data_IF_713113281864
#
_entry.id   IF_713113281864
#
_cell.length_a   1.000
_cell.length_b   1.000
_cell.length_c   1.000
_cell.angle_alpha   90.00
_cell.angle_beta   90.00
_cell.angle_gamma   90.00
#
_symmetry.space_group_name_H-M   'P 1'
#
loop_
_entity.id
_entity.type
_entity.pdbx_description
1 polymer ?
#
# COMPACT_ATOMS: atom_id res chain seq x y z
N UNK A 1 -48.69 1.56 48.35
CA UNK A 1 -47.11 1.44 48.19
C UNK A 1 -47.23 1.03 46.55
N UNK A 2 -46.97 1.80 45.64
CA UNK A 2 -45.79 1.63 44.87
C UNK A 2 -45.21 0.79 44.39
N UNK A 3 -45.25 -0.02 44.27
CA UNK A 3 -43.97 0.11 42.69
C UNK A 3 -44.25 -0.31 42.01
N UNK A 4 -43.92 0.08 40.44
CA UNK A 4 -44.29 -0.16 38.58
C UNK A 4 -42.83 -0.70 38.97
N UNK A 5 -42.60 -1.59 37.94
CA UNK A 5 -41.44 -2.75 37.56
C UNK A 5 -41.85 -2.70 36.13
N UNK A 6 -40.79 -1.32 35.68
CA UNK A 6 -40.44 -1.24 33.56
C UNK A 6 -39.49 -2.06 34.36
N UNK A 7 -39.63 -3.14 33.10
CA UNK A 7 -38.32 -3.92 32.83
C UNK A 7 -37.99 -3.83 31.45
N UNK A 8 -37.16 -2.80 31.69
CA UNK A 8 -36.02 -2.34 30.31
C UNK A 8 -35.00 -3.65 30.31
N UNK A 9 -35.04 -4.62 29.24
CA UNK A 9 -33.76 -5.15 28.94
C UNK A 9 -32.95 -5.15 28.08
N UNK A 10 -31.92 -3.85 27.76
CA UNK A 10 -31.38 -4.11 26.74
C UNK A 10 -30.91 -5.07 26.00
N UNK A 11 -30.71 -4.20 24.48
CA UNK A 11 -30.53 -5.07 23.34
C UNK A 11 -29.22 -4.84 23.63
N UNK A 12 -28.18 -5.32 23.86
CA UNK A 12 -26.45 -5.31 23.60
C UNK A 12 -26.47 -5.71 22.54
N UNK A 13 -26.17 -5.01 21.67
CA UNK A 13 -25.64 -5.88 20.04
C UNK A 13 -24.31 -5.98 20.14
N UNK A 14 -23.01 -6.86 20.68
CA UNK A 14 -22.09 -7.48 20.33
C UNK A 14 -21.81 -7.64 19.01
N UNK A 15 -21.41 -7.18 17.91
CA UNK A 15 -21.53 -7.30 16.59
C UNK A 15 -19.83 -6.87 16.98
N UNK A 16 -19.16 -7.66 17.35
CA UNK A 16 -17.40 -7.80 17.41
C UNK A 16 -17.01 -8.06 16.24
N UNK A 17 -17.52 -7.63 15.05
CA UNK A 17 -16.95 -8.35 13.56
C UNK A 17 -15.33 -7.87 13.17
N UNK A 18 -14.57 -8.17 13.59
CA UNK A 18 -13.31 -9.06 13.38
C UNK A 18 -13.31 -9.76 12.12
N UNK A 19 -13.85 -9.23 10.96
CA UNK A 19 -13.81 -9.43 9.60
C UNK A 19 -12.14 -9.93 9.67
N UNK A 20 -11.73 -10.68 10.14
CA UNK A 20 -10.48 -10.71 9.17
C UNK A 20 -10.49 -10.37 7.84
N UNK A 21 -9.48 -9.89 7.43
CA UNK A 21 -9.40 -8.93 6.28
C UNK A 21 -8.93 -10.07 5.40
N UNK A 22 -10.65 -10.03 4.42
CA UNK A 22 -10.42 -11.76 3.38
C UNK A 22 -9.93 -11.13 2.14
N UNK A 23 -8.59 -11.11 1.99
CA UNK A 23 -7.58 -11.10 0.45
C UNK A 23 -6.89 -10.83 0.86
N UNK A 24 -6.12 -9.83 1.63
CA UNK A 24 -4.71 -8.80 1.83
C UNK A 24 -3.87 -10.14 2.49
N UNK A 25 -2.56 -10.29 2.30
CA UNK A 25 -1.55 -11.27 3.10
C UNK A 25 -0.16 -10.72 2.39
N UNK A 26 0.76 -10.86 3.51
CA UNK A 26 2.01 -10.08 2.98
C UNK A 26 2.51 -11.24 2.72
N UNK A 27 3.74 -11.60 1.88
CA UNK A 27 4.84 -12.52 1.18
C UNK A 27 6.20 -11.90 1.03
N UNK A 28 7.17 -12.79 0.97
CA UNK A 28 8.40 -12.51 0.85
C UNK A 28 9.04 -12.45 -0.55
N UNK A 29 8.28 -12.66 -1.57
CA UNK A 29 8.53 -13.29 -3.00
C UNK A 29 7.28 -13.07 -3.62
N UNK A 30 8.09 -12.25 -5.07
CA UNK A 30 7.21 -11.78 -5.88
C UNK A 30 6.42 -12.59 -6.70
N UNK A 31 5.72 -12.94 -7.41
CA UNK A 31 4.66 -14.00 -8.17
C UNK A 31 5.60 -13.58 -9.37
N UNK A 32 5.89 -15.12 -10.34
CA UNK A 32 6.66 -15.24 -11.38
C UNK A 32 5.98 -14.18 -12.49
N UNK A 33 4.70 -14.12 -12.77
CA UNK A 33 4.19 -13.37 -13.65
C UNK A 33 4.57 -12.14 -13.57
N UNK A 34 4.67 -11.62 -12.13
CA UNK A 34 4.82 -10.10 -12.17
C UNK A 34 6.60 -10.08 -12.28
N UNK A 35 7.57 -10.78 -11.64
CA UNK A 35 8.68 -11.11 -12.14
C UNK A 35 8.99 -10.53 -13.51
N UNK A 36 8.55 -11.50 -14.39
CA UNK A 36 8.51 -11.98 -16.42
C UNK A 36 7.66 -10.71 -16.81
N UNK A 37 7.19 -10.29 -15.97
CA UNK A 37 6.24 -8.69 -16.58
C UNK A 37 7.70 -7.71 -16.19
N UNK A 38 8.29 -7.22 -15.24
CA UNK A 38 9.16 -6.59 -14.73
C UNK A 38 10.22 -6.99 -15.83
N UNK A 39 10.95 -8.22 -15.64
CA UNK A 39 12.05 -8.03 -16.94
C UNK A 39 11.64 -7.79 -18.56
N UNK A 40 10.47 -7.93 -18.35
CA UNK A 40 9.85 -7.80 -20.15
C UNK A 40 10.04 -6.20 -20.50
N UNK A 41 9.06 -5.14 -19.12
CA UNK A 41 9.61 -4.03 -19.37
C UNK A 41 10.49 -2.92 -19.16
N UNK A 42 11.57 -3.58 -18.25
CA UNK A 42 12.50 -2.38 -18.26
C UNK A 42 13.64 -3.36 -18.88
N UNK A 43 13.46 -4.64 -19.65
CA UNK A 43 14.89 -5.31 -19.97
C UNK A 43 15.89 -5.72 -19.24
N UNK A 44 15.35 -6.02 -17.84
CA UNK A 44 16.42 -5.80 -16.96
C UNK A 44 16.50 -7.66 -16.86
N UNK A 45 17.70 -8.21 -16.59
CA UNK A 45 17.85 -9.40 -15.95
C UNK A 45 16.79 -9.81 -14.10
N UNK A 46 16.50 -10.38 -14.36
CA UNK A 46 15.76 -11.03 -13.12
C UNK A 46 16.43 -10.99 -11.95
N UNK A 47 18.05 -11.48 -11.87
CA UNK A 47 18.53 -11.58 -11.00
C UNK A 47 19.67 -9.88 -10.80
N UNK A 48 18.70 -8.93 -11.00
CA UNK A 48 19.21 -7.73 -10.99
C UNK A 48 18.24 -6.48 -10.29
N UNK A 49 17.21 -7.51 -9.45
CA UNK A 49 16.27 -6.40 -8.46
C UNK A 49 15.84 -7.74 -7.77
N UNK A 50 15.28 -7.20 -6.51
CA UNK A 50 14.60 -8.39 -5.15
C UNK A 50 13.75 -7.77 -4.80
N UNK A 51 12.64 -8.12 -4.03
CA UNK A 51 12.13 -7.29 -3.17
C UNK A 51 12.55 -7.73 -2.01
N UNK A 52 12.09 -6.54 -1.24
CA UNK A 52 12.50 -6.43 0.29
C UNK A 52 11.91 -7.71 1.03
N UNK A 53 12.37 -7.62 2.08
CA UNK A 53 11.72 -8.91 3.02
C UNK A 53 10.52 -8.36 3.58
N UNK A 54 9.56 -9.11 3.85
CA UNK A 54 7.74 -8.39 3.29
C UNK A 54 7.76 -7.51 2.95
N UNK A 55 8.03 -7.56 1.67
CA UNK A 55 7.75 -6.18 0.85
C UNK A 55 6.72 -6.38 0.00
N UNK A 56 6.35 -7.80 -0.32
CA UNK A 56 5.01 -8.13 -1.22
C UNK A 56 3.88 -8.02 -0.81
N UNK A 57 3.03 -7.65 -1.05
CA UNK A 57 1.53 -7.31 -0.18
C UNK A 57 0.79 -7.86 -1.75
N UNK A 58 -0.60 -8.95 -1.47
CA UNK A 58 -1.38 -9.85 -2.53
C UNK A 58 -3.00 -9.31 -2.14
N UNK A 59 -3.40 -8.95 -2.84
CA UNK A 59 -4.80 -8.75 -2.46
C UNK A 59 -5.63 -9.48 -3.65
N UNK A 60 -7.04 -9.59 -3.24
CA UNK A 60 -7.91 -10.19 -4.17
C UNK A 60 -7.39 -10.08 -6.00
N UNK A 61 -7.21 -10.54 -6.97
CA UNK A 61 -6.68 -10.18 -7.80
C UNK A 61 -5.08 -9.45 -8.15
N UNK A 62 -4.43 -8.92 -6.99
CA UNK A 62 -3.00 -8.13 -7.39
C UNK A 62 -2.23 -7.89 -6.53
N UNK A 63 -0.99 -7.52 -6.76
CA UNK A 63 -0.10 -7.68 -6.18
C UNK A 63 0.54 -6.21 -6.05
N UNK A 64 1.25 -5.65 -4.50
CA UNK A 64 2.40 -4.54 -4.65
C UNK A 64 3.49 -5.30 -4.54
N UNK A 65 4.71 -4.93 -4.80
CA UNK A 65 5.92 -5.47 -4.77
C UNK A 65 6.87 -4.05 -4.08
N UNK A 66 7.48 -4.03 -3.03
CA UNK A 66 8.74 -3.03 -2.91
C UNK A 66 10.08 -3.66 -3.28
N UNK A 67 10.37 -2.89 -4.38
CA UNK A 67 11.73 -3.84 -4.97
C UNK A 67 13.19 -2.86 -4.85
N UNK A 68 13.59 -3.82 -4.58
CA UNK A 68 15.52 -2.68 -5.13
C UNK A 68 15.86 -3.61 -5.77
N UNK A 69 16.53 -2.35 -7.17
CA UNK A 69 17.45 -2.61 -7.95
C UNK A 69 19.19 -2.15 -8.01
N UNK A 70 19.72 -3.55 -7.80
CA UNK A 70 21.40 -3.20 -7.43
C UNK A 70 22.00 -2.49 -8.44
N UNK A 71 22.04 -1.08 -7.88
CA UNK A 71 22.56 0.23 -8.23
C UNK A 71 23.55 0.68 -7.60
N UNK A 72 24.94 1.42 -7.95
CA UNK A 72 25.29 1.61 -6.70
C UNK A 72 24.71 3.03 -6.38
N UNK A 73 24.09 3.79 -6.94
CA UNK A 73 22.95 5.16 -6.31
C UNK A 73 21.92 4.61 -5.51
N UNK A 74 21.38 3.55 -5.21
CA UNK A 74 20.41 2.49 -4.37
C UNK A 74 19.03 3.48 -5.26
N UNK A 75 18.61 1.88 -6.03
CA UNK A 75 17.34 2.43 -6.75
C UNK A 75 15.85 1.53 -5.91
N UNK A 76 14.88 2.23 -5.81
CA UNK A 76 13.90 1.89 -4.96
C UNK A 76 12.41 1.57 -6.03
N UNK A 77 12.15 0.66 -6.47
CA UNK A 77 10.94 0.98 -7.32
C UNK A 77 9.81 0.12 -6.53
N UNK A 78 8.61 0.47 -6.12
CA UNK A 78 7.07 -0.04 -6.06
C UNK A 78 6.37 -0.64 -7.17
N UNK A 79 6.20 -1.43 -7.54
CA UNK A 79 5.24 -2.23 -8.56
C UNK A 79 4.35 -2.45 -8.26
N UNK A 80 3.59 -2.86 -9.19
CA UNK A 80 1.77 -2.99 -9.06
C UNK A 80 1.70 -3.93 -10.27
N UNK A 81 0.91 -5.40 -9.57
CA UNK A 81 0.84 -5.82 -10.87
C UNK A 81 -0.39 -6.51 -10.87
N UNK A 82 -1.73 -6.34 -11.48
CA UNK A 82 -2.79 -6.76 -11.53
C UNK A 82 -3.53 -6.83 -12.89
N UNK A 83 -4.49 -7.99 -13.36
CA UNK A 83 -5.20 -8.50 -14.39
C UNK A 83 -3.96 -8.48 -15.47
N UNK A 84 -2.81 -8.94 -15.37
CA UNK A 84 -1.99 -8.88 -16.45
C UNK A 84 -0.98 -8.14 -16.68
N UNK A 85 -1.11 -6.68 -15.86
CA UNK A 85 -0.32 -5.57 -16.05
C UNK A 85 0.63 -5.03 -14.89
N UNK A 86 1.49 -4.69 -15.35
CA UNK A 86 2.31 -3.93 -14.61
C UNK A 86 2.42 -2.65 -14.50
N UNK A 87 2.32 -1.74 -13.37
CA UNK A 87 2.55 -0.21 -13.24
C UNK A 87 4.14 -0.53 -12.02
N UNK A 88 4.34 1.22 -12.59
CA UNK A 88 5.38 1.47 -11.96
C UNK A 88 5.02 2.83 -11.28
N UNK A 89 4.43 2.58 -9.83
CA UNK A 89 3.78 3.41 -8.91
C UNK A 89 4.77 4.44 -8.69
N UNK A 90 6.10 4.04 -8.08
CA UNK A 90 7.04 4.37 -7.54
C UNK A 90 8.65 3.83 -8.13
N UNK A 91 9.27 4.86 -8.59
CA UNK A 91 10.76 4.76 -8.56
C UNK A 91 11.41 5.68 -8.42
N UNK A 92 12.67 5.68 -7.56
CA UNK A 92 13.15 6.58 -6.74
C UNK A 92 14.48 6.68 -6.53
N UNK A 93 15.64 7.39 -6.71
CA UNK A 93 17.38 7.65 -7.18
C UNK A 93 17.74 8.30 -6.68
N UNK A 94 18.53 8.59 -5.98
CA UNK A 94 19.07 7.71 -4.69
C UNK A 94 18.14 7.31 -3.49
N UNK A 95 17.88 5.98 -3.14
CA UNK A 95 16.74 5.85 -2.16
C UNK A 95 16.85 4.53 -1.15
N UNK A 96 16.30 4.71 -0.44
CA UNK A 96 15.86 3.54 0.46
C UNK A 96 14.87 3.06 1.66
N UNK A 97 14.46 2.12 1.05
CA UNK A 97 12.85 1.48 1.69
C UNK A 97 13.44 1.54 3.08
N UNK A 98 12.97 1.96 4.29
CA UNK A 98 13.14 1.69 5.84
C UNK A 98 12.35 0.72 6.58
N UNK A 99 11.77 -0.24 5.73
CA UNK A 99 11.10 -1.64 6.52
C UNK A 99 9.99 -2.20 5.05
N UNK A 100 9.15 -3.04 5.70
CA UNK A 100 8.05 -3.52 5.08
C UNK A 100 6.75 -2.33 5.49
N UNK A 101 5.99 -2.52 4.31
CA UNK A 101 4.90 -1.90 4.41
C UNK A 101 4.16 -2.06 5.69
N UNK A 102 3.81 -0.91 6.20
CA UNK A 102 2.67 -0.53 7.26
C UNK A 102 1.79 -0.89 6.66
N UNK A 103 0.57 -1.25 7.49
CA UNK A 103 -1.06 -1.55 7.22
C UNK A 103 -1.97 -0.44 7.89
N UNK A 104 -2.04 0.50 7.24
CA UNK A 104 -2.62 1.65 8.27
C UNK A 104 -4.03 1.58 7.94
N UNK A 105 -4.94 1.79 9.49
CA UNK A 105 -6.28 2.23 9.37
C UNK A 105 -7.05 2.93 9.72
N UNK A 106 -6.17 4.37 10.20
CA UNK A 106 -6.11 5.73 10.16
C UNK A 106 -7.41 6.30 9.61
N UNK A 107 -7.71 5.70 8.23
CA UNK A 107 -9.40 6.00 7.54
C UNK A 107 -10.31 5.48 7.75
N UNK A 108 -10.27 4.21 8.67
CA UNK A 108 -11.33 3.99 9.11
C UNK A 108 -11.91 3.11 7.60
N UNK A 109 -11.88 2.59 6.77
CA UNK A 109 -12.02 2.27 5.48
C UNK A 109 -12.33 0.64 5.46
N UNK A 110 -12.71 -0.28 4.72
CA UNK A 110 -12.96 -1.92 4.97
C UNK A 110 -11.29 -2.23 4.71
N UNK A 111 -10.87 -1.82 4.10
CA UNK A 111 -9.23 -2.32 3.16
C UNK A 111 -8.41 -1.26 3.82
N UNK A 112 -7.28 -1.56 4.24
CA UNK A 112 -6.08 -0.56 5.17
C UNK A 112 -5.29 0.03 4.04
N UNK A 113 -4.73 0.94 3.98
CA UNK A 113 -4.01 1.84 2.95
C UNK A 113 -2.88 1.05 3.22
N UNK A 114 -2.01 1.00 2.31
CA UNK A 114 -0.59 0.43 2.60
C UNK A 114 0.48 1.85 2.10
N UNK A 115 1.25 1.38 3.42
CA UNK A 115 2.13 2.54 3.03
C UNK A 115 3.87 2.00 3.16
N UNK A 116 4.32 2.24 2.57
CA UNK A 116 5.73 2.54 2.60
C UNK A 116 6.64 3.78 3.17
N UNK A 117 7.68 3.21 3.92
CA UNK A 117 8.60 4.55 4.40
C UNK A 117 9.83 4.34 3.36
N UNK A 118 10.37 5.36 2.97
CA UNK A 118 11.62 5.25 1.77
C UNK A 118 12.47 6.73 2.27
N UNK A 119 13.44 6.66 2.44
CA UNK A 119 14.78 7.76 2.45
C UNK A 119 15.07 7.86 1.28
N UNK A 120 14.50 9.21 0.49
CA UNK A 120 15.00 9.76 -1.13
C UNK A 120 15.74 10.69 -1.03
N UNK A 121 16.33 10.88 -1.99
CA UNK A 121 17.23 12.02 -2.19
C UNK A 121 16.82 12.90 -3.02
N UNK A 122 16.68 14.06 -2.29
CA UNK A 122 16.10 15.56 -2.81
C UNK A 122 16.82 16.71 -3.32
N UNK A 123 16.81 16.49 -5.03
CA UNK A 123 17.98 17.54 -5.46
C UNK A 123 18.07 18.85 -5.22
N UNK A 124 16.85 19.53 -4.55
CA UNK A 124 16.75 20.74 -4.13
C UNK A 124 17.10 20.81 -2.29
N UNK A 125 17.36 20.14 -1.98
CA UNK A 125 17.73 19.85 -0.08
C UNK A 125 19.49 19.25 -0.67
N UNK A 126 19.87 19.34 -1.52
CA UNK A 126 21.16 18.37 -1.32
C UNK A 126 21.21 17.49 -0.60
N UNK A 127 20.19 16.19 -0.11
CA UNK A 127 20.15 15.43 0.39
C UNK A 127 19.24 14.16 0.38
N UNK A 128 19.21 13.41 1.63
CA UNK A 128 18.28 12.19 1.94
C UNK A 128 17.48 13.13 2.94
N UNK A 129 15.76 12.75 2.40
CA UNK A 129 14.95 13.33 3.24
C UNK A 129 13.69 12.27 3.55
N UNK A 130 13.08 12.14 4.63
CA UNK A 130 12.20 10.93 5.00
C UNK A 130 10.49 11.45 3.76
N UNK A 131 10.31 10.06 3.45
CA UNK A 131 9.60 10.47 2.33
C UNK A 131 8.36 9.20 2.69
N UNK A 132 7.03 9.23 1.97
CA UNK A 132 6.02 7.75 1.94
C UNK A 132 5.87 8.02 0.92
N UNK A 133 5.23 6.53 0.54
CA UNK A 133 4.47 5.78 -0.80
C UNK A 133 3.51 5.40 -0.52
N UNK A 134 2.17 5.90 -0.77
CA UNK A 134 1.13 5.67 0.09
C UNK A 134 -0.01 4.87 -0.97
N UNK A 135 -0.94 3.87 -0.58
CA UNK A 135 -1.88 3.31 -1.75
C UNK A 135 -2.95 3.46 -1.22
N UNK A 136 -4.08 3.73 -1.38
CA UNK A 136 -5.50 2.99 -0.75
C UNK A 136 -6.50 2.00 -1.82
N UNK A 137 -6.88 1.05 -1.15
CA UNK A 137 -7.64 0.04 -2.07
C UNK A 137 -9.12 1.19 -2.56
N UNK A 138 -9.48 0.82 -4.25
CA UNK A 138 -10.80 1.36 -4.64
C UNK A 138 -11.14 -0.13 -4.99
N UNK A 139 -12.54 0.47 -4.45
CA UNK A 139 -13.47 -0.93 -4.69
C UNK A 139 -13.99 -0.81 -6.03
N UNK A 140 -14.21 0.35 -6.69
CA UNK A 140 -15.00 0.18 -7.79
C UNK A 140 -13.71 -0.29 -8.66
N UNK A 141 -12.73 -0.19 -8.78
CA UNK A 141 -11.32 -0.66 -9.56
C UNK A 141 -11.01 -1.80 -9.36
N UNK A 142 -11.45 -2.58 -7.85
CA UNK A 142 -10.29 -3.63 -7.28
C UNK A 142 -9.17 -3.36 -7.01
N UNK A 143 -8.79 -2.52 -7.19
CA UNK A 143 -7.22 -2.46 -7.32
C UNK A 143 -6.72 -1.42 -6.01
N UNK A 144 -5.36 -1.47 -5.55
CA UNK A 144 -4.65 -0.43 -4.76
C UNK A 144 -4.14 1.07 -5.71
N UNK A 145 -4.27 1.74 -5.28
CA UNK A 145 -4.29 2.98 -5.76
C UNK A 145 -3.54 3.88 -5.07
N UNK A 146 -2.03 4.58 -6.39
CA UNK A 146 -1.11 5.29 -5.16
C UNK A 146 -2.19 6.77 -5.38
N UNK A 147 -1.71 7.04 -4.07
CA UNK A 147 -2.14 9.08 -3.70
C UNK A 147 -1.04 9.40 -3.16
N UNK A 148 -0.65 10.54 -3.88
CA UNK A 148 0.09 11.55 -2.81
C UNK A 148 0.18 12.57 -2.24
N UNK A 149 -1.55 12.55 -2.08
CA UNK A 149 -2.27 13.27 -1.30
C UNK A 149 -2.40 12.35 0.05
N UNK A 150 -2.51 11.02 0.04
CA UNK A 150 -2.83 10.19 1.10
C UNK A 150 -1.00 9.67 1.65
N UNK A 151 0.08 9.81 0.67
CA UNK A 151 1.23 10.01 1.46
C UNK A 151 1.48 11.26 2.22
N UNK A 152 0.90 12.42 1.86
CA UNK A 152 1.59 13.86 2.50
C UNK A 152 0.73 13.59 3.99
N UNK A 153 -0.53 13.27 3.89
CA UNK A 153 -0.99 13.00 5.10
C UNK A 153 -0.71 12.36 5.64
N UNK A 154 -0.22 10.99 5.63
CA UNK A 154 0.91 10.15 6.60
C UNK A 154 2.14 10.74 6.61
N UNK A 155 2.61 11.81 6.21
CA UNK A 155 4.02 12.20 6.66
C UNK A 155 3.37 13.16 7.17
N UNK A 156 2.61 14.26 7.17
CA UNK A 156 2.55 15.24 8.02
C UNK A 156 2.39 14.65 9.59
N UNK A 157 1.73 13.66 9.98
CA UNK A 157 1.26 13.10 11.00
C UNK A 157 -0.06 13.86 11.73
N UNK A 158 -0.75 14.80 11.47
CA UNK A 158 -2.01 15.63 11.27
C UNK A 158 -3.02 14.68 10.84
N UNK A 159 -3.39 13.76 11.47
CA UNK A 159 -4.50 12.87 10.94
C UNK A 159 -5.95 12.98 11.38
N UNK A 160 -6.51 14.29 11.31
CA UNK A 160 -7.73 15.32 12.47
C UNK A 160 -8.58 14.76 10.68
N UNK A 161 -8.16 15.28 9.60
CA UNK A 161 -9.26 15.43 8.22
C UNK A 161 -8.55 14.12 7.26
N UNK A 162 -9.43 13.75 6.69
CA UNK A 162 -8.87 12.40 6.02
C UNK A 162 -8.48 13.25 4.32
N UNK A 163 -7.70 12.82 3.75
CA UNK A 163 -6.73 13.14 2.43
C UNK A 163 -8.14 13.28 1.33
N UNK A 164 -8.28 14.26 0.59
CA UNK A 164 -8.45 14.47 -0.64
C UNK A 164 -7.85 13.13 -1.79
N UNK A 165 -8.88 12.16 -2.06
CA UNK A 165 -7.91 11.04 -2.83
C UNK A 165 -8.50 11.11 -4.50
N UNK A 166 -8.69 12.18 -5.25
CA UNK A 166 -9.19 12.33 -6.44
C UNK A 166 -7.52 12.39 -7.19
N UNK A 167 -6.38 12.17 -6.81
CA UNK A 167 -5.12 12.34 -7.59
C UNK A 167 -4.96 10.47 -8.03
N UNK A 168 -5.54 9.87 -7.36
CA UNK A 168 -5.18 8.02 -6.85
C UNK A 168 -5.41 7.55 -8.25
N UNK A 169 -3.65 6.91 -8.34
CA UNK A 169 -3.12 6.44 -10.09
C UNK A 169 -3.31 4.97 -9.60
N UNK A 170 -4.13 4.63 -10.67
CA UNK A 170 -4.57 3.10 -10.63
C UNK A 170 -4.84 2.59 -11.98
N UNK A 171 -4.44 1.76 -12.36
CA UNK A 171 -4.79 0.28 -13.49
C UNK A 171 -6.55 0.16 -12.96
N UNK A 172 -7.43 -0.07 -13.64
CA UNK A 172 -8.88 -0.88 -13.50
C UNK A 172 -8.66 -2.05 -13.10
N UNK A 173 -9.04 -2.74 -12.46
CA UNK A 173 -8.70 -4.30 -12.47
C UNK A 173 -10.02 -4.87 -14.07
N UNK A 174 -9.24 -5.97 -14.26
CA UNK A 174 -10.04 -6.31 -15.42
C UNK A 174 -11.23 -7.46 -14.81
N UNK A 175 -12.49 -7.32 -14.79
CA UNK A 175 -13.97 -7.98 -14.25
C UNK A 175 -13.67 -9.70 -14.75
#
# INVERSE_FOLDING_TARGET
MKVVYLLFMALTWTLSANAALVGLSTGSTMPNNMIAAIVKESEMPADSFHSIADGVLNWSGGTIAAVVIEDPNGICAIYRYQGGQLDLPFDGVPCKFQGPPSLMSDRKTAMPDVVFAVELFVPNRGGMANHKVAFYYDSEKNAYCESQSLASWYLSGNRALAPDLQDGQCLAGSE
#
